data_IF_569501497534
#
_entry.id   IF_569501497534
#
_cell.length_a   1.000
_cell.length_b   1.000
_cell.length_c   1.000
_cell.angle_alpha   90.00
_cell.angle_beta   90.00
_cell.angle_gamma   90.00
#
_symmetry.space_group_name_H-M   'P 1'
#
loop_
_entity.id
_entity.type
_entity.pdbx_description
1 polymer ?
#
# COMPACT_ATOMS: atom_id res chain seq x y z
N UNK A 1 -37.36 -2.18 3.61
CA UNK A 1 -36.23 -1.98 3.26
C UNK A 1 -35.68 -0.67 2.77
N UNK A 2 -34.69 -0.67 3.35
CA UNK A 2 -34.04 0.91 2.31
C UNK A 2 -33.35 -0.05 1.44
N UNK A 3 -33.70 0.52 -0.06
CA UNK A 3 -32.66 0.37 -0.93
C UNK A 3 -31.36 0.78 -0.81
N UNK A 4 -30.04 -0.14 -0.23
CA UNK A 4 -29.04 -0.18 -0.21
C UNK A 4 -28.31 -0.24 -1.10
N UNK A 5 -28.10 0.86 -1.76
CA UNK A 5 -27.04 0.88 -3.23
C UNK A 5 -26.01 0.34 -3.21
N UNK A 6 -25.02 -0.31 -3.94
CA UNK A 6 -23.78 -0.62 -3.67
C UNK A 6 -23.17 0.61 -5.13
N UNK A 7 -22.56 1.30 -4.76
CA UNK A 7 -21.57 2.00 -5.76
C UNK A 7 -20.22 1.28 -5.97
N UNK A 8 -20.03 0.90 -7.39
CA UNK A 8 -18.89 0.45 -8.00
C UNK A 8 -18.12 0.94 -8.86
N UNK A 9 -17.10 0.90 -9.31
CA UNK A 9 -16.65 1.31 -10.74
C UNK A 9 -16.99 0.03 -11.86
N UNK A 10 -16.84 1.09 -13.10
CA UNK A 10 -17.21 -0.15 -13.89
C UNK A 10 -15.68 -0.53 -15.23
N UNK A 11 -14.61 0.09 -14.73
CA UNK A 11 -13.56 -0.16 -15.62
C UNK A 11 -13.31 -1.85 -15.78
N UNK A 12 -12.39 -2.26 -16.55
CA UNK A 12 -12.06 -4.03 -16.72
C UNK A 12 -10.55 -4.25 -16.02
N UNK A 13 -10.86 -5.10 -15.10
CA UNK A 13 -9.71 -5.13 -14.07
C UNK A 13 -8.51 -5.83 -14.94
N UNK A 14 -9.09 -7.04 -15.64
CA UNK A 14 -8.06 -6.74 -16.74
C UNK A 14 -7.53 -6.35 -17.50
N UNK A 15 -7.42 -5.12 -17.84
CA UNK A 15 -7.05 -3.95 -18.42
C UNK A 15 -5.79 -3.09 -18.28
N UNK A 16 -6.05 -3.34 -16.27
CA UNK A 16 -5.61 -2.59 -15.74
C UNK A 16 -4.06 -2.83 -15.10
N UNK A 17 -2.93 -1.98 -15.04
CA UNK A 17 -1.35 -2.31 -14.80
C UNK A 17 -1.21 -1.67 -13.53
N UNK A 18 -0.37 -2.66 -12.87
CA UNK A 18 0.05 -1.92 -11.42
C UNK A 18 1.00 -0.51 -11.46
N UNK A 19 0.43 0.43 -11.14
CA UNK A 19 1.20 1.84 -10.96
C UNK A 19 1.62 2.14 -9.56
N UNK A 20 0.92 1.37 -8.62
CA UNK A 20 1.36 2.03 -7.06
C UNK A 20 1.77 0.80 -6.52
N UNK A 21 2.72 0.76 -5.90
CA UNK A 21 2.85 -0.46 -4.70
C UNK A 21 2.78 0.75 -3.48
N UNK A 22 1.84 -0.12 -2.40
CA UNK A 22 1.23 0.46 -1.07
C UNK A 22 1.75 -0.74 0.24
N UNK A 23 2.28 -0.09 0.59
CA UNK A 23 2.97 -0.49 2.30
C UNK A 23 2.07 -0.48 3.34
N UNK A 24 1.96 -1.01 4.64
CA UNK A 24 0.78 -0.96 4.97
C UNK A 24 -0.65 -1.59 4.42
N UNK A 25 -0.76 -2.40 4.46
CA UNK A 25 -2.21 -2.94 4.19
C UNK A 25 -3.44 -2.46 5.27
N UNK A 26 -3.79 -1.18 5.69
CA UNK A 26 -4.77 -0.84 6.79
C UNK A 26 -5.89 -0.77 6.65
N UNK A 27 -6.96 -0.66 7.61
CA UNK A 27 -8.47 0.13 7.16
C UNK A 27 -8.32 1.47 6.69
N UNK A 28 -7.06 2.49 7.01
CA UNK A 28 -7.41 3.51 6.41
C UNK A 28 -6.97 3.93 5.28
N UNK A 29 -6.00 2.86 4.54
CA UNK A 29 -5.26 3.16 3.29
C UNK A 29 -6.72 2.41 2.57
N UNK A 30 -7.41 1.60 2.78
CA UNK A 30 -8.85 0.69 2.15
C UNK A 30 -9.77 1.81 2.48
N UNK A 31 -9.72 2.73 2.79
CA UNK A 31 -11.05 3.66 3.73
C UNK A 31 -10.55 5.13 2.68
N UNK A 32 -9.27 5.29 2.23
CA UNK A 32 -8.84 6.82 1.58
C UNK A 32 -8.06 6.24 0.10
N UNK A 33 -6.68 6.39 0.25
CA UNK A 33 -6.07 6.10 -0.70
C UNK A 33 -6.20 4.97 -1.97
N UNK A 34 -6.86 4.36 -1.47
CA UNK A 34 -7.50 2.84 -2.52
C UNK A 34 -9.03 3.42 -3.38
N UNK A 35 -9.62 4.54 -2.48
CA UNK A 35 -10.97 4.56 -3.26
C UNK A 35 -10.81 6.14 -4.30
N UNK A 36 -9.22 7.23 -3.99
CA UNK A 36 -9.35 7.84 -4.59
C UNK A 36 -8.18 7.24 -6.12
N UNK A 37 -7.62 6.07 -6.16
CA UNK A 37 -7.13 5.95 -6.85
C UNK A 37 -8.17 4.79 -7.76
N UNK A 38 -9.24 4.37 -7.11
CA UNK A 38 -10.46 3.37 -7.94
C UNK A 38 -11.25 4.51 -8.80
N UNK A 39 -11.41 5.90 -7.80
CA UNK A 39 -12.24 6.67 -8.59
C UNK A 39 -11.79 7.76 -10.06
N UNK A 40 -10.70 7.47 -9.83
CA UNK A 40 -9.29 8.25 -10.49
C UNK A 40 -9.29 7.43 -11.69
N UNK A 41 -9.22 6.02 -12.07
CA UNK A 41 -9.59 4.96 -13.22
C UNK A 41 -10.46 5.00 -13.65
N UNK A 42 -11.78 4.76 -12.68
CA UNK A 42 -13.21 4.74 -13.27
C UNK A 42 -13.60 6.26 -13.91
N UNK A 43 -13.22 7.18 -13.49
CA UNK A 43 -13.62 8.41 -14.26
C UNK A 43 -13.09 8.93 -15.71
N UNK A 44 -11.57 8.55 -15.66
CA UNK A 44 -10.47 8.56 -16.15
C UNK A 44 -9.99 7.68 -17.19
N UNK A 45 -10.37 6.71 -16.99
CA UNK A 45 -10.21 5.45 -17.65
C UNK A 45 -8.69 5.01 -18.26
N UNK A 46 -7.56 6.22 -17.41
CA UNK A 46 -6.57 5.75 -16.97
C UNK A 46 -5.92 4.87 -16.08
N UNK A 47 -5.95 3.24 -16.41
CA UNK A 47 -6.21 1.89 -15.77
C UNK A 47 -4.82 1.84 -14.87
N UNK A 48 -3.61 2.54 -15.86
CA UNK A 48 -2.26 2.33 -15.12
C UNK A 48 -2.15 2.07 -13.77
N UNK A 49 -3.02 2.66 -12.96
CA UNK A 49 -2.32 3.11 -11.48
C UNK A 49 -2.78 1.97 -10.71
N UNK A 50 -3.32 0.85 -10.83
CA UNK A 50 -3.92 -0.22 -10.00
C UNK A 50 -2.76 -0.22 -8.56
N UNK A 51 -3.21 -0.82 -7.77
CA UNK A 51 -2.43 -0.79 -6.36
C UNK A 51 -1.94 -2.45 -6.14
N UNK A 52 -0.58 -2.77 -6.23
CA UNK A 52 0.08 -3.78 -5.19
C UNK A 52 0.06 -3.88 -3.72
N UNK A 53 -0.80 -4.55 -2.93
CA UNK A 53 -1.05 -4.28 -1.44
C UNK A 53 0.52 -4.91 -1.04
N UNK A 54 1.51 -4.75 -0.37
CA UNK A 54 2.24 -5.20 0.16
C UNK A 54 2.54 -5.16 2.24
N UNK A 55 2.43 -6.36 2.44
CA UNK A 55 2.28 -6.75 4.12
C UNK A 55 4.16 -7.11 4.00
N UNK A 56 4.56 -6.18 5.03
CA UNK A 56 5.91 -5.91 6.08
C UNK A 56 5.90 -6.81 6.98
N UNK A 57 5.09 -7.29 7.79
CA UNK A 57 4.70 -8.11 9.50
C UNK A 57 3.73 -9.46 9.39
N UNK A 58 5.03 -9.81 10.40
CA UNK A 58 4.14 -11.28 10.01
C UNK A 58 3.03 -11.28 11.37
N UNK A 59 2.86 -9.90 12.13
CA UNK A 59 1.64 -10.14 12.75
C UNK A 59 0.35 -9.40 12.09
N UNK A 60 0.39 -8.98 10.57
CA UNK A 60 -0.87 -9.22 10.18
C UNK A 60 -0.75 -9.61 8.65
N UNK A 61 0.12 -10.81 8.60
CA UNK A 61 0.21 -12.03 7.79
C UNK A 61 -1.47 -13.05 7.48
N UNK A 62 -2.14 -13.36 8.42
CA UNK A 62 -3.13 -14.13 8.45
C UNK A 62 -4.01 -13.10 7.41
N UNK A 63 -4.65 -12.10 8.49
CA UNK A 63 -5.61 -11.13 8.07
C UNK A 63 -4.94 -10.54 6.24
N UNK A 64 -4.02 -10.11 6.21
CA UNK A 64 -3.41 -9.68 4.73
C UNK A 64 -3.92 -11.29 3.93
N UNK A 65 -3.35 -12.55 4.47
CA UNK A 65 -3.90 -13.40 3.00
C UNK A 65 -5.29 -13.78 2.68
N UNK A 66 -5.89 -13.24 4.54
CA UNK A 66 -7.41 -13.71 4.01
C UNK A 66 -7.89 -12.35 2.95
N UNK A 67 -7.56 -11.11 3.31
CA UNK A 67 -7.76 -10.22 1.85
C UNK A 67 -7.20 -10.17 0.90
N UNK A 68 -6.32 -11.06 0.34
CA UNK A 68 -6.35 -11.84 -0.98
C UNK A 68 -7.09 -12.05 -1.86
N UNK A 69 -7.54 -12.99 -0.63
CA UNK A 69 -8.84 -14.06 -1.21
C UNK A 69 -10.07 -12.95 -1.77
N UNK A 70 -10.03 -12.60 -1.80
CA UNK A 70 -11.19 -11.22 -2.04
C UNK A 70 -10.83 -10.88 -3.47
N UNK A 71 -11.16 -11.54 -4.64
CA UNK A 71 -10.65 -10.75 -6.06
C UNK A 71 -11.91 -9.95 -6.52
N UNK A 72 -12.68 -9.71 -5.81
CA UNK A 72 -13.92 -9.00 -6.59
C UNK A 72 -13.45 -7.63 -5.04
N UNK A 73 -12.58 -7.33 -5.18
CA UNK A 73 -12.29 -6.00 -3.90
C UNK A 73 -12.99 -6.65 -2.67
N UNK A 74 -13.13 -5.18 -1.71
CA UNK A 74 -13.71 -4.91 -0.42
C UNK A 74 -14.53 -3.95 -0.52
N UNK A 75 -16.01 -3.86 0.09
CA UNK A 75 -17.03 -2.72 0.57
C UNK A 75 -16.14 -1.91 1.85
N UNK A 76 -16.50 -1.09 1.79
CA UNK A 76 -16.39 0.12 2.58
C UNK A 76 -17.52 0.93 2.37
N UNK A 77 -17.97 1.04 3.86
CA UNK A 77 -19.49 1.75 4.48
C UNK A 77 -18.92 3.18 4.86
N UNK A 78 -19.63 4.14 4.40
CA UNK A 78 -19.60 5.54 5.01
C UNK A 78 -20.63 5.71 5.73
N UNK A 79 -20.57 6.21 6.77
CA UNK A 79 -21.69 7.24 7.61
C UNK A 79 -21.37 8.78 7.93
N UNK A 80 -22.40 9.05 7.63
CA UNK A 80 -22.07 10.52 7.40
C UNK A 80 -22.69 11.21 9.19
N UNK A 81 -22.17 12.58 9.24
CA UNK A 81 -22.97 13.00 10.67
C UNK A 81 -24.45 13.37 10.87
N UNK A 82 -25.25 13.18 10.20
CA UNK A 82 -26.51 12.99 9.95
C UNK A 82 -27.23 11.59 9.83
N UNK A 83 -26.32 10.68 10.09
CA UNK A 83 -26.59 9.72 10.06
C UNK A 83 -27.00 8.45 8.14
N UNK A 84 -26.71 9.21 7.36
CA UNK A 84 -26.69 8.43 6.34
C UNK A 84 -25.85 7.81 6.02
N UNK A 85 -26.18 6.36 5.04
CA UNK A 85 -25.13 5.49 5.05
C UNK A 85 -25.40 5.03 3.73
N UNK A 86 -23.42 5.15 3.17
CA UNK A 86 -23.43 4.37 1.68
C UNK A 86 -22.73 3.36 1.60
N UNK A 87 -22.88 2.64 0.79
CA UNK A 87 -21.71 1.36 1.08
C UNK A 87 -21.08 1.26 -0.63
N UNK A 88 -19.86 1.06 -0.74
CA UNK A 88 -18.83 1.44 -1.76
C UNK A 88 -17.99 -0.47 -1.93
N UNK A 89 -18.31 -0.44 -2.91
CA UNK A 89 -17.11 -1.35 -3.50
C UNK A 89 -15.56 -1.15 -4.31
N UNK A 90 -14.75 -1.35 -3.26
CA UNK A 90 -13.40 -0.52 -3.52
C UNK A 90 -12.29 -1.71 -4.53
N UNK A 91 -12.09 -1.66 -5.83
CA UNK A 91 -11.42 -2.81 -6.38
C UNK A 91 -10.01 -2.71 -7.44
N UNK A 92 -9.57 -1.15 -6.64
CA UNK A 92 -8.62 -0.57 -6.81
C UNK A 92 -7.15 -1.56 -6.77
N UNK A 93 -7.02 -2.73 -6.01
CA UNK A 93 -5.92 -3.64 -5.14
C UNK A 93 -5.99 -4.75 -6.34
N UNK A 94 -4.88 -4.80 -7.40
CA UNK A 94 -4.40 -6.17 -8.82
C UNK A 94 -4.01 -7.21 -7.94
N UNK A 95 -3.00 -6.73 -6.77
CA UNK A 95 -2.31 -7.48 -6.14
C UNK A 95 -1.74 -7.71 -4.69
N UNK A 96 -1.47 -8.11 -4.20
CA UNK A 96 -1.33 -8.52 -2.39
C UNK A 96 -0.29 -9.76 -2.25
N UNK A 97 0.83 -9.07 -2.29
CA UNK A 97 2.47 -9.94 -1.73
C UNK A 97 2.63 -9.44 -0.48
N UNK A 98 2.97 -10.65 0.19
CA UNK A 98 3.56 -11.11 1.68
C UNK A 98 4.96 -11.08 1.81
N UNK A 99 5.64 -9.55 2.07
CA UNK A 99 7.18 -9.76 1.73
C UNK A 99 7.69 -10.85 3.16
N UNK A 100 7.47 -10.93 4.00
CA UNK A 100 8.08 -11.90 4.80
C UNK A 100 7.89 -13.16 4.30
N UNK A 101 7.23 -13.81 3.56
CA UNK A 101 6.87 -15.25 2.74
C UNK A 101 7.34 -15.13 1.32
N UNK A 102 7.31 -14.18 0.40
CA UNK A 102 7.60 -13.76 -0.94
C UNK A 102 8.96 -12.48 -1.02
N UNK A 103 9.54 -12.20 -0.32
CA UNK A 103 10.23 -11.02 -0.17
C UNK A 103 11.01 -10.65 -1.77
N UNK A 104 11.21 -11.33 -2.31
CA UNK A 104 12.21 -11.23 -3.71
C UNK A 104 10.80 -10.97 -4.70
N UNK A 105 9.32 -11.16 -4.58
CA UNK A 105 8.28 -11.18 -5.65
C UNK A 105 7.97 -9.21 -4.98
N UNK A 106 8.26 -9.58 -3.81
CA UNK A 106 7.69 -8.13 -2.87
C UNK A 106 8.74 -6.91 -3.36
N UNK A 107 10.36 -7.23 -3.76
CA UNK A 107 10.85 -6.04 -3.99
C UNK A 107 10.77 -6.18 -5.65
N UNK A 108 10.64 -6.92 -6.26
CA UNK A 108 10.67 -6.72 -8.04
C UNK A 108 9.15 -6.13 -8.53
N UNK A 109 8.26 -5.91 -7.41
CA UNK A 109 7.56 -4.95 -7.94
C UNK A 109 7.75 -3.63 -7.58
N UNK A 110 8.41 -2.66 -6.74
CA UNK A 110 9.38 -1.82 -7.46
C UNK A 110 10.42 -1.80 -8.60
N UNK A 111 10.72 -2.83 -9.22
CA UNK A 111 11.54 -2.63 -10.55
C UNK A 111 10.44 -2.71 -11.71
N UNK A 112 9.17 -2.70 -11.80
CA UNK A 112 8.33 -2.83 -12.76
C UNK A 112 8.11 -1.29 -12.95
N UNK A 113 8.62 -1.39 -14.42
CA UNK A 113 8.65 0.10 -15.49
C UNK A 113 7.15 1.27 -15.02
N UNK A 114 6.57 0.30 -15.07
CA UNK A 114 4.90 0.74 -14.61
C UNK A 114 4.69 1.54 -13.40
N UNK A 115 5.76 0.60 -12.06
CA UNK A 115 4.94 1.79 -10.66
C UNK A 115 5.98 2.88 -11.24
N UNK A 116 4.98 3.72 -10.55
CA UNK A 116 5.41 5.31 -10.71
C UNK A 116 5.55 5.54 -8.98
N UNK A 117 5.09 5.41 -8.27
CA UNK A 117 4.30 5.74 -6.65
C UNK A 117 4.92 4.35 -5.62
N UNK A 118 5.42 5.12 -4.49
CA UNK A 118 5.13 3.88 -3.46
C UNK A 118 4.47 4.99 -2.52
N UNK A 119 3.08 4.42 -1.85
CA UNK A 119 2.72 4.80 -0.85
C UNK A 119 2.39 4.00 0.48
N UNK A 120 2.64 4.51 1.72
CA UNK A 120 3.02 4.37 2.88
C UNK A 120 1.83 4.80 3.86
N UNK A 121 1.16 3.34 4.95
CA UNK A 121 0.47 3.64 5.97
C UNK A 121 1.44 3.02 6.87
N UNK A 122 2.24 3.27 7.87
CA UNK A 122 2.71 2.40 8.70
C UNK A 122 2.87 2.35 10.03
N UNK A 123 1.98 3.80 10.28
CA UNK A 123 1.79 4.50 11.93
C UNK A 123 3.26 4.76 12.19
N UNK A 124 2.68 5.79 12.88
CA UNK A 124 3.59 6.70 13.61
C UNK A 124 5.02 5.24 14.32
N UNK A 125 4.64 4.43 14.54
CA UNK A 125 5.47 3.58 14.97
C UNK A 125 6.51 3.04 14.43
N UNK A 126 6.52 2.66 12.74
CA UNK A 126 6.78 2.05 11.92
C UNK A 126 7.68 3.24 11.41
N UNK A 127 8.50 4.04 12.04
CA UNK A 127 9.37 5.11 11.53
C UNK A 127 10.51 5.17 12.18
N UNK A 128 10.12 4.37 13.80
CA UNK A 128 11.40 3.99 14.55
C UNK A 128 12.05 5.39 14.73
N UNK A 129 11.26 6.54 15.25
CA UNK A 129 11.72 7.51 15.50
C UNK A 129 12.22 8.16 17.01
N UNK A 130 13.42 8.38 17.34
CA UNK A 130 13.45 8.71 18.70
C UNK A 130 12.88 9.95 19.48
N UNK A 131 12.81 10.01 20.55
CA UNK A 131 12.68 11.93 21.51
C UNK A 131 12.77 13.24 20.52
N UNK A 132 13.63 13.23 19.44
CA UNK A 132 14.01 14.25 19.14
C UNK A 132 13.36 14.25 17.38
N UNK A 133 12.88 13.29 17.02
CA UNK A 133 12.07 12.65 15.33
C UNK A 133 13.36 12.82 14.38
N UNK A 134 14.52 12.07 15.26
CA UNK A 134 15.75 11.44 14.55
C UNK A 134 15.26 9.99 14.21
N UNK A 135 16.10 9.57 13.17
CA UNK A 135 15.92 7.69 13.09
C UNK A 135 16.38 7.58 14.19
N UNK A 136 15.94 6.11 14.97
CA UNK A 136 16.76 5.37 15.73
C UNK A 136 17.81 4.62 15.64
N UNK A 137 18.73 4.64 15.49
CA UNK A 137 19.79 3.88 13.95
C UNK A 137 19.87 2.66 15.46
N UNK A 138 19.48 2.61 16.36
CA UNK A 138 20.09 1.56 17.92
C UNK A 138 18.48 0.87 18.09
N UNK A 139 17.42 1.27 17.47
CA UNK A 139 16.33 0.62 17.53
C UNK A 139 16.83 -1.05 17.08
N UNK A 140 16.18 -2.27 17.43
CA UNK A 140 16.78 -3.31 17.26
C UNK A 140 16.39 -3.69 15.43
N UNK A 141 15.49 -3.43 15.39
CA UNK A 141 14.93 -3.36 13.75
C UNK A 141 15.46 -2.97 12.29
N UNK A 142 16.39 -1.76 12.84
CA UNK A 142 16.43 -0.65 12.31
C UNK A 142 18.37 -1.01 11.97
N UNK A 143 18.20 -1.31 13.36
CA UNK A 143 20.08 -2.01 12.91
C UNK A 143 20.47 -3.08 12.44
N UNK A 144 19.46 -4.23 12.49
CA UNK A 144 19.16 -5.43 12.13
C UNK A 144 19.23 -5.26 10.12
N UNK A 145 18.16 -3.96 10.43
CA UNK A 145 18.56 -3.70 8.46
C UNK A 145 19.68 -3.18 8.34
N UNK A 146 20.25 -2.41 8.78
CA UNK A 146 21.57 -1.78 8.53
C UNK A 146 22.64 -2.96 8.15
N UNK A 147 22.64 -3.79 9.16
CA UNK A 147 23.27 -5.12 9.15
C UNK A 147 23.18 -5.93 7.95
N UNK A 148 22.40 -5.81 7.51
CA UNK A 148 21.91 -6.27 6.47
C UNK A 148 20.88 -7.90 6.47
N UNK A 149 20.61 -8.03 7.70
CA UNK A 149 19.99 -9.10 8.44
C UNK A 149 18.35 -8.72 7.91
N UNK A 150 17.82 -9.87 8.74
CA UNK A 150 16.23 -9.75 8.06
C UNK A 150 15.67 -8.71 9.02
N UNK A 151 14.67 -7.89 8.56
CA UNK A 151 14.20 -6.39 9.14
C UNK A 151 12.86 -6.46 8.38
N UNK A 152 11.77 -6.39 9.58
CA UNK A 152 10.13 -5.81 8.95
C UNK A 152 9.85 -4.01 8.82
N UNK A 153 11.12 -3.40 8.73
CA UNK A 153 11.08 -2.34 8.45
C UNK A 153 10.70 -1.74 7.30
N UNK A 154 9.72 -0.63 7.11
CA UNK A 154 9.65 0.36 5.93
C UNK A 154 10.87 0.84 5.10
N UNK A 155 11.83 0.91 6.26
CA UNK A 155 13.26 1.15 5.56
C UNK A 155 14.03 0.00 4.67
N UNK A 156 14.09 -1.20 5.54
CA UNK A 156 14.80 -2.63 5.06
C UNK A 156 14.19 -2.72 3.52
N UNK A 157 12.68 -2.73 3.27
CA UNK A 157 12.22 -3.11 2.16
C UNK A 157 12.45 -2.06 0.92
N UNK A 158 12.56 -0.62 1.49
CA UNK A 158 12.91 0.29 0.26
C UNK A 158 14.34 0.63 -0.18
N UNK A 159 14.83 0.35 0.72
CA UNK A 159 16.37 0.34 0.46
C UNK A 159 16.46 -1.00 -0.62
N UNK A 160 16.12 -2.01 -0.36
CA UNK A 160 16.42 -3.62 -1.22
C UNK A 160 15.82 -2.86 -2.66
N UNK A 161 14.29 -2.57 -2.61
CA UNK A 161 13.72 -2.31 -3.44
C UNK A 161 13.89 -1.28 -4.44
N UNK A 162 14.28 -0.23 -4.09
CA UNK A 162 14.72 0.65 -4.98
C UNK A 162 16.63 0.76 -5.69
N UNK A 163 17.27 0.11 -4.30
CA UNK A 163 18.56 -0.78 -5.24
C UNK A 163 18.19 -1.41 -6.31
N UNK A 164 17.36 -2.33 -6.40
CA UNK A 164 16.79 -3.35 -7.61
C UNK A 164 16.41 -2.45 -8.75
N UNK A 165 15.01 -1.24 -8.59
CA UNK A 165 14.79 -0.73 -9.35
C UNK A 165 15.93 0.27 -9.97
N UNK A 166 16.91 0.93 -9.45
CA UNK A 166 18.00 1.86 -10.06
C UNK A 166 18.62 0.77 -10.73
N UNK A 167 19.13 -0.39 -10.47
CA UNK A 167 20.01 -1.18 -11.66
C UNK A 167 19.15 -2.01 -12.94
N UNK A 168 17.35 -2.04 -12.54
CA UNK A 168 16.47 -3.16 -13.51
C UNK A 168 16.22 -1.81 -14.33
N UNK A 169 15.89 -0.64 -13.72
CA UNK A 169 14.73 0.24 -14.59
C UNK A 169 15.45 1.65 -14.57
N UNK A 170 15.98 2.11 -13.78
CA UNK A 170 17.30 3.18 -13.79
C UNK A 170 15.83 4.61 -13.81
N UNK A 171 14.68 4.09 -13.53
CA UNK A 171 13.64 5.43 -13.85
C UNK A 171 13.39 5.67 -11.98
N UNK A 172 13.07 7.07 -11.91
CA UNK A 172 12.45 8.10 -10.69
C UNK A 172 11.38 7.21 -10.12
N UNK A 173 10.99 6.97 -9.16
CA UNK A 173 9.60 6.62 -8.43
C UNK A 173 9.49 7.57 -7.04
N UNK A 174 8.38 7.97 -6.51
CA UNK A 174 7.68 9.00 -5.61
C UNK A 174 7.51 8.07 -4.54
N UNK A 175 8.06 8.51 -3.40
CA UNK A 175 7.47 7.91 -2.49
C UNK A 175 6.65 8.44 -1.26
N UNK A 176 5.49 8.37 -1.23
CA UNK A 176 4.45 9.53 -0.50
C UNK A 176 3.80 8.66 0.79
N UNK A 177 4.37 9.28 1.85
CA UNK A 177 3.66 8.61 3.21
C UNK A 177 2.07 9.18 3.58
N UNK A 178 1.96 8.25 3.76
CA UNK A 178 -0.06 8.96 4.53
C UNK A 178 0.02 8.48 5.85
N UNK A 179 0.82 8.62 5.93
CA UNK A 179 0.71 8.69 7.57
C UNK A 179 0.60 9.85 8.26
N UNK A 180 -0.38 10.01 9.68
CA UNK A 180 -0.33 11.16 10.57
C UNK A 180 0.69 11.83 11.11
N UNK A 181 1.84 11.84 10.35
CA UNK A 181 3.06 12.70 10.93
C UNK A 181 3.66 13.91 10.63
N UNK A 182 3.65 15.33 11.04
CA UNK A 182 3.82 16.70 10.68
C UNK A 182 5.19 16.48 9.47
N UNK A 183 4.66 17.29 8.31
CA UNK A 183 6.05 17.15 7.24
C UNK A 183 6.68 15.87 6.70
N UNK A 184 5.73 14.62 6.84
CA UNK A 184 6.00 13.43 6.65
C UNK A 184 6.51 12.87 5.30
N UNK A 185 6.97 13.50 4.69
CA UNK A 185 7.44 13.15 2.96
C UNK A 185 8.91 13.22 3.29
#
# INVERSE_FOLDING_TARGET
MVDVKLFQTDYDLALCDLGVVHLGYGAFHRAHQAIYIDDYMGQTGDLRWGIAAVNLRTAEAETFAEAAQAKSGYVVKSISPDGAVSFRNVRSHLAFVDAISEPQKAYNLLALPSVKMVTITVTESGYYFDQNWDLDLAAQPIAAGIAGEASETVYAYLAEALSRRAAQVDQPVSILCCDNIRSNG
#
